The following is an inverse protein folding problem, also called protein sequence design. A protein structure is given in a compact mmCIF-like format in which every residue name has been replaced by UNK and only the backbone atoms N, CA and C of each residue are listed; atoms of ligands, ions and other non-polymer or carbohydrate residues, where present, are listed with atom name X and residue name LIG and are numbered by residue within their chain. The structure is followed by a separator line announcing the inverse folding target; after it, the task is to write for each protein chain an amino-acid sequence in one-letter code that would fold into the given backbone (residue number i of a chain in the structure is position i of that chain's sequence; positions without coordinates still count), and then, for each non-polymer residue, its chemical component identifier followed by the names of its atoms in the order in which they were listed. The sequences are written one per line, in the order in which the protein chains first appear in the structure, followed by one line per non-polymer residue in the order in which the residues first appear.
data_IF_096040797121
#
_entry.id   IF_096040797121
#
_cell.length_a   1.000
_cell.length_b   1.000
_cell.length_c   1.000
_cell.angle_alpha   90.00
_cell.angle_beta   90.00
_cell.angle_gamma   90.00
#
_symmetry.space_group_name_H-M   'P 1'
#
loop_
_entity.id
_entity.type
_entity.pdbx_description
1 polymer ?
#
# COMPACT_ATOMS: atom_id res chain seq x y z
N UNK A 1 -4.07 -16.22 -11.33
CA UNK A 1 -2.40 -15.52 -11.47
C UNK A 1 -2.08 -14.50 -11.28
N UNK A 2 -0.94 -13.77 -10.46
CA UNK A 2 -0.59 -12.77 -9.96
C UNK A 2 -1.00 -11.41 -11.13
N UNK A 3 -2.18 -10.58 -10.86
CA UNK A 3 -2.01 -9.46 -11.68
C UNK A 3 -1.52 -7.89 -11.22
N UNK A 4 -1.20 -8.02 -9.92
CA UNK A 4 -0.78 -6.97 -9.18
C UNK A 4 0.83 -6.77 -8.31
N UNK A 5 1.59 -6.43 -8.44
CA UNK A 5 2.81 -6.35 -7.69
C UNK A 5 3.00 -5.33 -6.97
N UNK A 6 2.48 -4.87 -5.39
CA UNK A 6 2.43 -3.91 -4.99
C UNK A 6 3.55 -3.62 -4.31
N UNK A 7 4.26 -2.14 -3.89
CA UNK A 7 5.73 -2.04 -3.64
C UNK A 7 4.73 -1.59 -1.38
N UNK A 8 5.27 -2.45 -1.04
CA UNK A 8 5.25 -2.10 0.58
C UNK A 8 5.87 -0.99 0.89
N UNK A 9 5.07 0.40 0.97
CA UNK A 9 5.79 1.51 1.44
C UNK A 9 6.84 2.26 0.61
N UNK A 10 6.73 1.47 -0.85
CA UNK A 10 7.97 1.72 -1.73
C UNK A 10 9.19 1.33 -1.86
N UNK A 11 9.38 0.14 -0.64
CA UNK A 11 10.40 -0.57 -0.87
C UNK A 11 10.88 -1.33 -1.92
N UNK A 12 11.84 -1.72 -2.90
CA UNK A 12 12.01 -1.96 -3.77
C UNK A 12 13.27 -3.77 -3.36
N UNK A 13 13.96 -3.33 -2.75
CA UNK A 13 14.94 -4.23 -2.63
C UNK A 13 14.76 -5.07 -0.69
N UNK A 14 13.87 -4.72 0.22
CA UNK A 14 13.98 -4.60 1.28
C UNK A 14 13.17 -3.39 2.42
N UNK A 15 13.07 -3.65 2.85
CA UNK A 15 13.04 -2.14 4.06
C UNK A 15 13.85 -1.14 4.09
N UNK A 16 13.46 -0.31 4.12
CA UNK A 16 14.59 0.94 4.17
C UNK A 16 13.86 2.07 4.42
N UNK A 17 13.61 2.76 6.28
CA UNK A 17 13.40 3.57 6.86
C UNK A 17 13.38 5.15 6.32
N UNK A 18 14.42 4.72 5.51
CA UNK A 18 14.69 6.45 5.29
C UNK A 18 14.29 6.61 3.81
N UNK A 19 13.64 5.91 3.20
CA UNK A 19 12.66 6.01 1.52
C UNK A 19 11.19 5.34 1.86
N UNK A 20 11.00 4.70 2.78
CA UNK A 20 9.39 4.68 3.55
C UNK A 20 8.88 5.31 2.86
N UNK A 21 7.66 5.78 2.19
CA UNK A 21 6.66 6.30 2.44
C UNK A 21 7.12 7.69 2.11
N UNK A 22 8.52 8.21 1.28
CA UNK A 22 8.87 9.15 0.40
C UNK A 22 8.33 9.27 -0.90
N UNK A 23 8.22 10.57 -1.26
CA UNK A 23 7.27 10.92 -2.43
C UNK A 23 7.82 10.20 -4.03
N UNK A 24 9.57 10.91 -3.72
CA UNK A 24 10.29 10.40 -4.78
C UNK A 24 10.19 9.11 -5.07
N UNK A 25 10.57 7.88 -3.70
CA UNK A 25 10.61 6.40 -4.07
C UNK A 25 9.14 6.17 -4.54
N UNK A 26 7.95 6.62 -3.86
CA UNK A 26 6.63 6.13 -4.47
C UNK A 26 6.73 6.60 -5.81
N UNK A 27 6.88 8.11 -6.47
CA UNK A 27 6.48 8.17 -7.81
C UNK A 27 7.59 7.35 -8.86
N UNK A 28 8.54 6.65 -8.09
CA UNK A 28 10.28 6.19 -9.26
C UNK A 28 9.54 3.98 -9.42
N UNK A 29 8.49 4.17 -7.89
CA UNK A 29 7.98 2.75 -7.77
C UNK A 29 6.57 3.03 -8.90
N UNK A 30 5.89 3.62 -8.84
CA UNK A 30 4.81 3.58 -10.17
C UNK A 30 5.92 3.77 -11.26
N UNK A 31 6.62 4.96 -11.66
CA UNK A 31 7.11 4.53 -12.86
C UNK A 31 7.77 3.68 -13.54
N UNK A 32 8.20 2.94 -13.18
CA UNK A 32 8.72 1.41 -12.62
C UNK A 32 7.82 0.74 -13.19
N UNK A 33 5.80 0.85 -13.02
CA UNK A 33 4.96 -0.08 -13.83
C UNK A 33 4.30 -0.89 -12.38
N UNK A 34 4.73 -0.61 -11.31
CA UNK A 34 4.23 -1.46 -9.94
C UNK A 34 3.78 -0.53 -9.47
N UNK A 35 2.19 -1.36 -8.94
CA UNK A 35 2.12 -0.19 -7.69
C UNK A 35 2.52 -0.31 -6.27
N UNK A 36 2.10 0.88 -5.63
CA UNK A 36 2.89 1.06 -4.75
C UNK A 36 1.58 1.23 -3.48
N UNK A 37 2.16 0.38 -2.13
CA UNK A 37 0.72 0.82 -0.73
C UNK A 37 1.72 1.85 -0.17
N UNK A 38 1.04 2.73 0.51
CA UNK A 38 1.59 3.87 1.21
C UNK A 38 0.52 4.19 2.59
N UNK A 39 1.40 4.82 3.29
CA UNK A 39 0.63 4.98 4.84
C UNK A 39 0.51 6.46 4.74
N UNK A 40 -0.77 6.57 4.96
CA UNK A 40 -1.91 7.92 5.07
C UNK A 40 -2.28 8.97 6.45
N UNK A 41 -1.64 9.78 6.61
CA UNK A 41 -2.24 10.28 8.05
C UNK A 41 -3.08 11.85 7.55
N UNK A 42 -3.83 12.26 8.24
CA UNK A 42 -4.67 13.72 7.97
C UNK A 42 -4.55 14.41 9.43
N UNK A 43 -3.97 14.97 9.48
CA UNK A 43 -3.82 16.01 10.58
C UNK A 43 -3.57 17.38 10.49
N UNK A 44 -4.44 18.24 11.04
CA UNK A 44 -4.54 19.85 11.27
C UNK A 44 -5.14 20.77 9.82
N UNK A 45 -5.61 19.43 8.77
CA UNK A 45 -6.44 19.45 7.95
C UNK A 45 -5.08 19.43 6.38
N UNK A 46 -4.23 19.04 6.48
CA UNK A 46 -3.06 18.50 5.94
C UNK A 46 -2.97 17.34 5.78
N UNK A 47 -2.60 16.97 4.62
CA UNK A 47 -2.19 14.69 4.19
C UNK A 47 -0.59 14.95 4.08
N UNK A 48 -0.44 13.71 5.06
CA UNK A 48 0.83 13.56 5.05
C UNK A 48 1.17 12.29 4.78
N UNK A 49 2.64 11.22 4.12
CA UNK A 49 2.87 10.40 4.31
C UNK A 49 3.75 9.77 5.49
N UNK A 50 3.65 8.48 5.78
CA UNK A 50 4.46 8.36 7.05
C UNK A 50 4.34 6.88 7.70
N UNK A 51 4.97 6.03 7.86
CA UNK A 51 4.10 4.90 8.99
C UNK A 51 3.89 4.96 10.41
N UNK A 52 4.98 5.20 11.38
CA UNK A 52 4.70 5.53 12.29
C UNK A 52 3.99 6.82 12.68
N UNK A 53 4.30 8.00 12.06
CA UNK A 53 4.24 9.32 12.12
C UNK A 53 4.26 10.21 10.69
N UNK A 54 3.55 11.20 10.97
CA UNK A 54 3.48 11.89 9.71
C UNK A 54 4.26 12.60 9.42
N UNK A 55 5.32 12.29 8.19
CA UNK A 55 6.51 12.64 7.96
C UNK A 55 6.51 13.47 6.86
N UNK A 56 6.04 13.07 5.12
CA UNK A 56 6.17 13.74 4.49
C UNK A 56 4.70 14.69 4.23
N UNK A 57 4.62 16.30 3.99
CA UNK A 57 3.56 16.63 3.85
C UNK A 57 3.46 15.93 2.43
N UNK A 58 2.02 16.14 1.98
CA UNK A 58 1.30 15.70 0.56
C UNK A 58 0.21 16.74 0.19
N UNK A 59 -0.38 16.04 -1.04
CA UNK A 59 -1.51 16.97 -1.18
C UNK A 59 -2.61 15.63 -1.99
N UNK A 60 -3.52 16.41 -2.55
CA UNK A 60 -4.66 15.86 -2.83
C UNK A 60 -4.46 14.56 -4.50
N UNK A 61 -3.67 15.87 -5.31
CA UNK A 61 -3.09 15.44 -6.25
C UNK A 61 -2.53 14.07 -6.32
N UNK A 62 -1.07 14.12 -5.61
CA UNK A 62 -0.26 12.72 -4.94
C UNK A 62 -0.84 11.60 -4.72
N UNK A 63 -2.17 11.75 -3.71
CA UNK A 63 -3.33 11.16 -3.40
C UNK A 63 -4.13 10.15 -4.54
N UNK A 64 -4.14 10.82 -5.92
CA UNK A 64 -4.92 10.47 -6.81
C UNK A 64 -4.03 9.88 -7.84
N UNK A 65 -2.56 9.80 -7.70
CA UNK A 65 -1.94 8.64 -8.48
C UNK A 65 -2.35 7.57 -8.54
N UNK A 66 -2.75 7.12 -10.12
CA UNK A 66 -3.07 6.07 -10.14
C UNK A 66 -2.03 4.90 -9.63
N UNK A 67 -2.41 3.83 -9.58
CA UNK A 67 -1.81 2.86 -8.83
C UNK A 67 -1.26 2.78 -7.40
N UNK A 68 -1.63 3.61 -6.45
CA UNK A 68 -1.90 3.53 -5.02
C UNK A 68 -2.88 3.05 -4.46
N UNK A 69 -2.32 2.30 -3.06
CA UNK A 69 -3.17 1.45 -2.22
C UNK A 69 -2.64 2.35 -1.11
N UNK A 70 -3.87 3.26 -0.59
CA UNK A 70 -4.09 3.88 0.60
C UNK A 70 -4.04 3.41 1.89
N UNK A 71 -3.15 2.65 2.69
CA UNK A 71 -3.16 2.08 4.38
C UNK A 71 -3.43 3.55 5.26
N UNK A 72 -5.23 4.31 5.45
CA UNK A 72 -4.91 5.10 6.23
C UNK A 72 -4.95 4.85 7.50
N UNK A 73 -3.61 5.90 8.57
CA UNK A 73 -3.24 5.71 9.79
C UNK A 73 -3.90 6.72 10.45
N UNK A 74 -5.16 7.11 10.35
CA UNK A 74 -5.87 8.04 11.13
C UNK A 74 -7.38 7.68 10.55
N UNK A 75 -8.05 8.25 11.79
CA UNK A 75 -10.21 7.99 11.22
C UNK A 75 -9.98 9.09 10.43
N UNK A 76 -9.41 10.10 10.55
CA UNK A 76 -9.28 11.48 9.38
C UNK A 76 -9.25 11.49 8.23
N UNK A 77 -7.91 10.89 7.71
CA UNK A 77 -7.67 10.23 6.66
C UNK A 77 -8.49 9.16 5.59
N UNK A 78 -9.08 8.64 6.47
CA UNK A 78 -10.26 7.40 6.00
C UNK A 78 -11.01 7.81 5.65
N UNK A 79 -11.76 9.22 6.14
CA UNK A 79 -12.97 9.96 6.25
C UNK A 79 -12.55 11.11 4.91
N UNK A 80 -11.35 11.71 4.75
CA UNK A 80 -10.87 12.73 3.57
C UNK A 80 -10.34 12.29 2.32
N UNK A 81 -9.60 11.31 2.34
CA UNK A 81 -8.84 10.97 1.15
C UNK A 81 -10.17 10.89 0.19
N UNK A 82 -9.09 10.70 -0.91
CA UNK A 82 -9.82 11.48 -2.40
C UNK A 82 -10.98 9.69 -2.86
N UNK A 83 -12.14 10.31 -2.92
CA UNK A 83 -12.92 8.94 -3.26
C UNK A 83 -12.60 8.42 -4.32
N UNK A 84 -12.17 8.36 -5.64
CA UNK A 84 -12.00 8.00 -6.70
C UNK A 84 -10.29 6.85 -5.96
N UNK A 85 -9.88 7.11 -4.99
CA UNK A 85 -8.44 5.87 -4.77
C UNK A 85 -8.91 5.13 -4.26
N UNK A 86 -7.86 4.05 -4.55
CA UNK A 86 -7.91 2.81 -3.57
C UNK A 86 -7.92 2.76 -1.87
N UNK A 87 -8.24 2.93 -0.57
CA UNK A 87 -8.08 2.93 0.32
C UNK A 87 -8.55 2.29 1.19
N UNK A 88 -8.24 1.98 2.37
CA UNK A 88 -8.49 1.30 3.34
C UNK A 88 -8.00 1.56 4.76
N UNK A 89 -8.79 0.75 5.86
CA UNK A 89 -7.82 1.04 7.22
C UNK A 89 -8.02 -0.33 7.96
N UNK A 90 -6.63 -1.13 8.52
CA UNK A 90 -6.50 -2.07 9.24
C UNK A 90 -5.29 -2.06 10.07
N UNK A 91 -5.34 -2.87 11.04
CA UNK A 91 -3.79 -2.82 12.13
C UNK A 91 -3.59 -4.54 11.55
N UNK A 92 -4.19 -5.01 12.68
CA UNK A 92 -3.63 -6.56 12.49
C UNK A 92 -5.11 -7.55 12.52
N UNK A 93 -5.85 -6.81 11.37
CA UNK A 93 -6.77 -7.57 10.60
C UNK A 93 -6.65 -8.34 9.61
N UNK A 94 -7.05 -10.22 10.27
CA UNK A 94 -6.97 -11.16 9.02
C UNK A 94 -7.05 -10.46 7.23
N UNK A 95 -8.29 -10.02 7.39
CA UNK A 95 -9.00 -9.42 6.52
C UNK A 95 -9.30 -8.01 6.30
N UNK A 96 -9.29 -7.61 5.68
CA UNK A 96 -10.05 -6.00 5.44
C UNK A 96 -10.46 -5.89 3.75
N UNK A 97 -11.72 -4.88 3.75
CA UNK A 97 -11.94 -4.62 2.73
C UNK A 97 -11.41 -3.21 1.98
N UNK A 98 -11.10 -2.76 0.96
CA UNK A 98 -10.50 -1.97 0.39
C UNK A 98 -11.57 -0.84 0.15
N UNK A 99 -11.66 0.03 -0.29
CA UNK A 99 -13.05 1.19 -0.52
C UNK A 99 -13.20 0.44 -2.23
N UNK A 100 -12.32 0.20 -3.41
CA UNK A 100 -12.61 -0.61 -4.45
C UNK A 100 -12.69 -2.17 -4.10
N UNK A 101 -12.95 -2.65 -3.13
CA UNK A 101 -13.41 -3.63 -2.93
C UNK A 101 -12.82 -4.97 -3.53
N UNK A 102 -10.96 -4.86 -2.84
CA UNK A 102 -10.21 -5.77 -2.95
C UNK A 102 -9.87 -6.36 -1.44
N UNK A 103 -9.70 -7.60 -1.15
CA UNK A 103 -9.24 -8.37 -0.07
C UNK A 103 -8.06 -8.04 0.32
N UNK A 104 -7.44 -7.23 1.30
CA UNK A 104 -6.23 -6.57 1.30
C UNK A 104 -6.39 -7.91 3.07
N UNK A 105 -5.35 -8.54 2.97
CA UNK A 105 -5.15 -9.96 3.39
C UNK A 105 -3.87 -10.28 4.14
N UNK A 106 -3.71 -10.29 5.91
CA UNK A 106 -2.64 -10.28 6.16
C UNK A 106 -1.69 -11.51 5.55
N UNK A 107 -0.32 -11.48 6.85
CA UNK A 107 0.23 -12.49 6.17
C UNK A 107 -0.14 -14.04 6.93
N UNK A 108 0.34 -15.26 6.25
CA UNK A 108 -0.41 -16.62 5.94
C UNK A 108 -1.86 -16.79 5.87
N UNK A 109 -2.33 -15.73 5.71
CA UNK A 109 -3.89 -16.04 5.41
C UNK A 109 -4.42 -16.82 4.07
N UNK A 110 -5.28 -17.02 4.05
CA UNK A 110 -5.90 -17.78 2.99
C UNK A 110 -6.26 -16.83 2.10
N UNK A 111 -6.36 -17.04 0.74
CA UNK A 111 -6.39 -16.10 -0.53
C UNK A 111 -7.10 -16.89 -1.26
N UNK A 112 -7.63 -15.81 -1.95
CA UNK A 112 -8.69 -15.90 -3.19
C UNK A 112 -8.70 -15.27 -4.59
N UNK A 113 -9.03 -15.30 -5.91
CA UNK A 113 -9.16 -14.47 -6.81
C UNK A 113 -8.87 -12.90 -6.61
N UNK A 114 -9.29 -12.41 -5.25
CA UNK A 114 -9.44 -10.69 -5.20
C UNK A 114 -9.01 -10.74 -4.22
N UNK A 115 -8.18 -11.58 -3.90
CA UNK A 115 -7.24 -10.67 -2.36
C UNK A 115 -5.90 -10.00 -2.75
N UNK A 116 -5.42 -8.91 -2.09
CA UNK A 116 -3.91 -8.84 -1.86
C UNK A 116 -3.29 -9.65 -0.84
N UNK A 117 -2.20 -10.26 -0.60
CA UNK A 117 -1.73 -10.94 0.35
C UNK A 117 -0.39 -9.87 0.63
N UNK A 118 -0.40 -9.40 1.86
CA UNK A 118 1.26 -8.94 2.42
C UNK A 118 2.22 -10.30 2.55
N UNK A 119 3.25 -10.40 1.70
CA UNK A 119 4.72 -11.44 1.89
C UNK A 119 5.80 -10.24 1.84
N UNK A 120 6.50 -10.46 2.97
CA UNK A 120 7.50 -9.26 2.65
C UNK A 120 8.83 -10.45 3.22
N UNK A 121 8.35 -11.62 2.70
CA UNK A 121 10.01 -12.64 2.57
C UNK A 121 10.67 -12.38 0.83
N UNK A 122 11.68 -12.22 1.21
CA UNK A 122 12.62 -12.50 -0.11
C UNK A 122 12.13 -13.78 -1.31
N UNK A 123 11.11 -14.60 -0.87
CA UNK A 123 11.07 -15.32 -1.72
C UNK A 123 9.90 -15.81 -2.10
N UNK A 124 8.94 -14.51 -1.61
CA UNK A 124 7.61 -14.96 -2.13
C UNK A 124 6.83 -15.38 -3.71
N UNK A 125 7.79 -15.15 -4.54
CA UNK A 125 7.69 -15.11 -5.88
C UNK A 125 7.86 -16.72 -5.81
N UNK A 126 8.30 -17.51 -5.19
CA UNK A 126 8.38 -19.12 -5.11
C UNK A 126 7.05 -19.56 -4.78
N UNK A 127 6.75 -18.64 -3.90
CA UNK A 127 5.34 -19.80 -3.17
C UNK A 127 3.78 -19.73 -4.29
N UNK A 128 4.18 -19.12 -5.13
CA UNK A 128 3.20 -19.57 -5.99
C UNK A 128 1.32 -18.67 -5.86
N UNK A 129 1.65 -17.59 -5.54
CA UNK A 129 -0.37 -17.54 -4.35
C UNK A 129 -0.95 -17.16 -5.98
N UNK A 130 -1.96 -18.08 -5.71
CA UNK A 130 -3.30 -17.72 -6.44
C UNK A 130 -4.30 -16.66 -6.09
N UNK A 131 -3.75 -14.98 -6.67
CA UNK A 131 -4.64 -14.02 -6.17
C UNK A 131 -4.51 -12.78 -6.98
N UNK A 132 -5.18 -11.79 -6.75
CA UNK A 132 -4.97 -10.91 -7.53
C UNK A 132 -3.56 -10.02 -7.40
N UNK A 133 -2.78 -9.72 -6.14
CA UNK A 133 -1.93 -9.71 -5.81
C UNK A 133 -1.30 -9.87 -4.62
N UNK A 134 0.50 -9.20 -5.08
CA UNK A 134 1.35 -9.19 -3.84
C UNK A 134 1.67 -7.78 -3.39
N UNK A 135 1.29 -7.51 -2.13
CA UNK A 135 2.27 -6.15 -1.60
C UNK A 135 3.79 -6.91 -0.97
N UNK A 136 4.58 -6.32 -0.95
CA UNK A 136 5.80 -6.81 -0.61
C UNK A 136 7.01 -5.75 -0.52
N UNK A 137 7.57 -5.55 -0.13
CA UNK A 137 9.06 -4.99 0.25
C UNK A 137 9.93 -5.44 -1.07
N UNK A 138 10.21 -6.48 -1.77
CA UNK A 138 11.01 -7.09 -2.68
C UNK A 138 10.26 -6.87 -3.96
N UNK A 139 10.71 -6.04 -5.06
CA UNK A 139 9.51 -6.14 -6.16
C UNK A 139 10.71 -6.49 -7.09
N UNK A 140 11.94 -6.70 -7.06
CA UNK A 140 13.46 -6.35 -7.72
C UNK A 140 13.84 -8.14 -7.39
#
# INVERSE_FOLDING_TARGET
MIQKIISHRANIKGPNKDLENNPEQILKVLKMGFDCEIDVWFVDNKFYLGHDEPQYETDYNFLSQTGLWIHCKNFKALITVPISSNYFWHEEDDYTLTSKRYIWTYPNKIVEDNCIIVDNNVDWINKGYNCFGVCTDYIK
#
